data_IF_490294016897
#
_entry.id   IF_490294016897
#
_cell.length_a   1.000
_cell.length_b   1.000
_cell.length_c   1.000
_cell.angle_alpha   90.00
_cell.angle_beta   90.00
_cell.angle_gamma   90.00
#
_symmetry.space_group_name_H-M   'P 1'
#
loop_
_entity.id
_entity.type
_entity.pdbx_description
1 polymer ?
#
# COMPACT_ATOMS: atom_id res chain seq x y z
N UNK A 1 -12.01 12.84 -6.01
CA UNK A 1 -11.33 13.11 -4.97
C UNK A 1 -11.40 13.92 -4.44
N UNK A 2 -10.67 15.17 -4.57
CA UNK A 2 -10.09 16.19 -4.58
C UNK A 2 -11.29 17.25 -3.96
N UNK A 3 -12.63 17.39 -4.40
CA UNK A 3 -13.90 17.88 -3.98
C UNK A 3 -14.48 17.44 -2.73
N UNK A 4 -14.10 15.92 -2.71
CA UNK A 4 -14.75 15.34 -1.96
C UNK A 4 -14.04 15.30 -0.45
N UNK A 5 -12.61 15.54 -0.70
CA UNK A 5 -11.99 16.09 0.45
C UNK A 5 -11.76 17.10 1.07
N UNK A 6 -12.26 18.65 0.16
CA UNK A 6 -12.02 19.93 0.60
C UNK A 6 -13.51 19.83 1.22
N UNK A 7 -14.43 19.19 0.76
CA UNK A 7 -15.62 19.73 1.08
C UNK A 7 -15.86 18.63 2.58
N UNK A 8 -15.04 17.37 2.98
CA UNK A 8 -15.00 17.17 4.20
C UNK A 8 -13.81 17.39 4.84
N UNK A 9 -13.50 18.82 4.87
CA UNK A 9 -12.62 19.81 4.96
C UNK A 9 -11.10 18.61 5.94
N UNK A 10 -11.07 18.46 4.79
CA UNK A 10 -9.56 17.32 4.58
C UNK A 10 -8.41 17.84 3.58
N UNK A 11 -7.14 18.00 3.75
CA UNK A 11 -6.21 18.22 2.59
C UNK A 11 -6.55 17.43 1.32
N UNK A 12 -6.55 18.77 0.48
CA UNK A 12 -6.83 18.66 -0.87
C UNK A 12 -6.15 17.05 -1.65
N UNK A 13 -4.79 16.92 -1.04
CA UNK A 13 -4.17 15.82 -1.25
C UNK A 13 -3.84 14.80 -0.22
N UNK A 14 -4.65 13.22 -0.57
CA UNK A 14 -3.91 12.75 0.19
C UNK A 14 -2.92 12.19 1.08
N UNK A 15 -2.11 11.27 2.00
CA UNK A 15 -1.26 11.29 2.76
C UNK A 15 0.06 9.86 1.88
N UNK A 16 0.62 10.58 0.95
CA UNK A 16 1.88 9.44 0.83
C UNK A 16 2.47 8.36 1.77
N UNK A 17 2.89 7.28 1.32
CA UNK A 17 3.37 6.45 2.16
C UNK A 17 4.46 5.59 1.54
N UNK A 18 5.54 5.84 1.21
CA UNK A 18 5.99 4.41 0.89
C UNK A 18 7.00 3.79 2.21
N UNK A 19 6.87 2.21 1.85
CA UNK A 19 7.15 1.37 2.95
C UNK A 19 8.56 0.50 1.92
N UNK A 20 9.42 1.03 2.74
CA UNK A 20 10.73 0.92 2.09
C UNK A 20 11.79 0.62 3.61
N UNK A 21 12.23 -0.37 3.65
CA UNK A 21 12.99 -0.92 4.78
C UNK A 21 13.61 -0.90 4.83
N UNK A 22 14.56 -0.55 3.98
CA UNK A 22 15.96 -0.38 3.60
C UNK A 22 16.61 1.35 3.32
N UNK A 23 15.61 2.48 3.54
CA UNK A 23 15.33 3.54 2.98
C UNK A 23 16.32 3.58 1.50
N UNK A 24 15.80 2.91 0.64
CA UNK A 24 16.37 2.68 -0.64
C UNK A 24 15.55 4.06 -1.85
N UNK A 25 14.58 4.67 -1.58
CA UNK A 25 13.66 5.67 -2.21
C UNK A 25 14.87 7.01 -2.35
N UNK A 26 14.74 7.02 -3.30
CA UNK A 26 15.19 8.06 -4.00
C UNK A 26 14.79 9.77 -3.83
N UNK A 27 16.08 10.28 -3.94
CA UNK A 27 15.79 11.88 -2.79
C UNK A 27 15.56 12.43 -3.51
N UNK A 28 15.07 12.16 -5.24
CA UNK A 28 14.44 13.61 -5.94
C UNK A 28 12.97 12.28 -7.14
N UNK A 29 12.94 11.48 -6.01
CA UNK A 29 11.72 10.91 -6.56
C UNK A 29 10.59 11.71 -6.66
N UNK A 30 9.61 11.66 -7.39
CA UNK A 30 8.43 12.52 -7.33
C UNK A 30 7.32 12.83 -6.21
N UNK A 31 7.40 11.14 -5.54
CA UNK A 31 6.51 11.32 -4.14
C UNK A 31 6.55 12.17 -2.77
N UNK A 32 8.37 11.82 -3.04
CA UNK A 32 9.30 13.01 -1.93
C UNK A 32 8.65 14.38 -2.13
N UNK A 33 8.37 14.64 -3.60
CA UNK A 33 8.04 16.58 -4.02
C UNK A 33 6.88 17.08 -4.64
N UNK A 34 5.87 16.43 -5.10
CA UNK A 34 5.16 16.66 -5.73
C UNK A 34 3.83 17.20 -5.27
N UNK A 35 3.08 17.59 -5.26
CA UNK A 35 2.02 18.41 -4.79
C UNK A 35 2.17 18.89 -2.72
N UNK A 36 1.24 18.94 -2.08
CA UNK A 36 1.55 19.75 -0.71
C UNK A 36 0.93 18.73 0.46
N UNK A 37 0.34 17.41 -0.67
CA UNK A 37 0.27 16.57 0.63
C UNK A 37 1.12 15.49 1.54
N UNK A 38 0.81 15.39 2.89
CA UNK A 38 1.81 14.75 3.56
C UNK A 38 2.52 13.79 2.80
N UNK A 39 3.61 13.56 3.40
CA UNK A 39 4.66 12.40 2.96
C UNK A 39 5.06 11.39 4.13
N UNK A 40 4.88 10.46 4.26
CA UNK A 40 5.36 9.39 5.21
C UNK A 40 6.66 8.57 4.29
N UNK A 41 8.11 7.81 4.87
CA UNK A 41 8.63 7.37 4.51
C UNK A 41 8.58 6.35 5.96
N UNK A 42 8.11 5.09 5.85
CA UNK A 42 8.18 3.54 6.77
C UNK A 42 9.65 2.96 6.45
N UNK A 43 10.22 2.71 7.35
CA UNK A 43 11.64 2.22 7.05
C UNK A 43 12.16 1.27 8.19
N UNK A 44 12.76 0.11 7.83
CA UNK A 44 12.94 -0.91 9.70
C UNK A 44 14.57 -0.33 9.94
N UNK A 45 14.51 -0.97 11.57
CA UNK A 45 15.62 -0.76 12.50
C UNK A 45 17.00 -1.21 11.45
N UNK A 46 16.69 -1.85 10.21
CA UNK A 46 18.21 -2.27 9.60
C UNK A 46 18.26 -1.19 8.22
N UNK A 47 17.84 -0.14 8.08
CA UNK A 47 17.72 0.70 7.47
C UNK A 47 19.28 1.92 7.59
N UNK A 48 20.34 1.86 6.75
CA UNK A 48 21.35 2.68 7.61
C UNK A 48 21.02 4.34 8.25
N UNK A 49 21.54 5.12 8.81
CA UNK A 49 21.40 5.97 9.39
C UNK A 49 21.00 7.60 8.42
N UNK A 50 22.62 7.37 8.11
CA UNK A 50 22.55 8.54 6.85
C UNK A 50 21.20 8.27 6.01
N UNK A 51 20.93 7.39 5.35
CA UNK A 51 19.43 7.28 4.76
C UNK A 51 18.55 7.98 5.19
N UNK A 52 18.33 7.23 6.63
CA UNK A 52 16.66 7.70 7.26
C UNK A 52 17.18 9.83 7.72
N UNK A 53 18.33 9.86 7.86
CA UNK A 53 18.27 11.61 7.90
C UNK A 53 18.19 11.92 6.99
N UNK A 54 18.93 11.59 5.85
CA UNK A 54 18.23 12.24 4.13
C UNK A 54 17.07 12.13 4.16
N UNK A 55 15.95 11.25 4.10
CA UNK A 55 15.05 11.20 4.26
C UNK A 55 14.03 11.77 4.84
N UNK A 56 14.33 11.88 5.76
CA UNK A 56 13.66 13.11 7.12
C UNK A 56 14.30 14.75 6.89
N UNK A 57 14.55 15.08 5.96
CA UNK A 57 14.82 16.22 5.31
C UNK A 57 13.10 16.39 4.10
N UNK A 58 12.86 15.45 3.93
CA UNK A 58 11.62 15.34 2.59
C UNK A 58 10.38 14.94 3.09
N UNK A 59 10.30 14.16 3.80
CA UNK A 59 9.37 13.36 4.09
C UNK A 59 9.29 12.57 6.12
N UNK A 60 8.37 12.54 6.89
CA UNK A 60 8.34 12.35 8.21
C UNK A 60 8.83 10.65 7.98
N UNK A 61 9.51 9.91 8.52
CA UNK A 61 10.10 9.00 8.84
C UNK A 61 9.67 8.13 9.88
N UNK A 62 9.19 7.11 9.47
CA UNK A 62 8.74 5.85 10.73
C UNK A 62 9.55 4.92 10.54
N UNK A 63 10.28 4.78 11.83
CA UNK A 63 11.63 3.43 12.17
C UNK A 63 10.28 2.63 12.58
N UNK A 64 10.14 1.26 11.96
CA UNK A 64 9.48 0.29 12.90
C UNK A 64 10.13 -1.09 12.33
N UNK A 65 9.64 -2.10 13.22
CA UNK A 65 10.59 -3.56 12.87
C UNK A 65 11.70 -3.75 12.65
N UNK A 66 12.73 -4.66 12.38
CA UNK A 66 13.72 -4.88 12.16
C UNK A 66 14.49 -5.10 11.02
N UNK A 67 14.55 -6.15 10.28
CA UNK A 67 14.92 -6.28 9.15
C UNK A 67 14.04 -6.02 8.09
N UNK A 68 12.44 -5.92 8.42
CA UNK A 68 11.64 -5.80 7.45
C UNK A 68 10.52 -4.20 8.09
N UNK A 69 10.04 -3.22 7.33
CA UNK A 69 9.06 -2.52 8.02
C UNK A 69 7.92 -3.62 8.78
N UNK A 70 7.32 -3.33 9.95
CA UNK A 70 7.01 -3.80 10.66
C UNK A 70 4.96 -2.72 10.12
N UNK A 71 4.23 -3.70 9.65
CA UNK A 71 3.03 -3.57 8.99
C UNK A 71 2.03 -3.14 10.25
N UNK A 72 2.15 -3.86 11.64
CA UNK A 72 0.54 -3.83 12.37
C UNK A 72 1.33 -2.30 12.90
N UNK A 73 2.54 -2.28 13.20
CA UNK A 73 2.78 -1.19 14.21
C UNK A 73 2.67 0.40 13.26
N UNK A 74 2.69 0.08 11.57
CA UNK A 74 2.57 1.09 10.96
C UNK A 74 1.18 1.87 11.20
N UNK A 75 0.52 0.44 10.90
CA UNK A 75 -0.75 0.80 10.26
C UNK A 75 -1.70 0.97 11.98
N UNK A 76 -1.36 0.91 12.75
CA UNK A 76 -1.28 1.93 14.18
C UNK A 76 -0.98 2.99 14.46
N UNK A 77 0.56 3.22 13.96
CA UNK A 77 1.28 4.82 13.88
C UNK A 77 -0.02 5.53 12.81
N UNK A 78 -0.13 4.98 11.83
CA UNK A 78 -1.39 5.87 10.98
C UNK A 78 -2.87 6.23 11.38
N UNK A 79 -3.16 4.89 12.07
CA UNK A 79 -4.15 5.22 13.14
C UNK A 79 -4.36 6.54 13.97
N UNK A 80 -3.18 6.19 14.87
CA UNK A 80 -3.06 7.95 15.87
C UNK A 80 -2.88 8.79 15.43
N UNK A 81 -2.73 9.37 13.58
CA UNK A 81 -2.32 10.29 12.79
C UNK A 81 -3.62 10.39 12.72
N UNK A 82 -4.54 9.53 13.11
CA UNK A 82 -6.00 9.80 12.05
C UNK A 82 -6.07 9.28 10.53
N UNK A 83 -5.51 8.34 10.60
CA UNK A 83 -5.73 7.74 8.83
C UNK A 83 -6.78 6.64 9.36
N UNK A 84 -7.77 6.87 8.75
CA UNK A 84 -8.75 5.60 8.55
C UNK A 84 -9.30 5.15 7.39
N UNK A 85 -8.50 5.32 6.47
CA UNK A 85 -8.72 5.06 5.19
C UNK A 85 -7.54 4.97 4.55
N UNK A 86 -7.07 3.91 4.02
CA UNK A 86 -5.60 3.78 3.26
C UNK A 86 -6.04 2.50 1.97
N UNK A 87 -5.17 3.38 1.41
CA UNK A 87 -5.68 2.28 -0.25
C UNK A 87 -3.86 2.41 -0.67
N UNK A 88 -3.79 0.89 -0.72
CA UNK A 88 -2.27 0.52 -1.09
C UNK A 88 -2.60 -0.31 -2.60
N UNK A 89 -1.52 0.30 -3.70
CA UNK A 89 -1.33 0.05 -4.76
C UNK A 89 -0.33 -0.97 -5.30
N UNK A 90 0.32 -0.79 -4.31
CA UNK A 90 1.63 -2.45 -4.83
C UNK A 90 3.27 -2.59 -3.85
N UNK A 91 3.66 -3.02 -4.28
CA UNK A 91 3.86 -3.90 -5.06
C UNK A 91 3.14 -5.19 -4.35
N UNK A 92 3.28 -6.05 -5.33
CA UNK A 92 2.73 -7.73 -4.50
C UNK A 92 2.94 -8.33 -3.30
N UNK A 93 4.18 -8.06 -3.28
CA UNK A 93 4.78 -8.53 -2.11
C UNK A 93 4.27 -7.78 -0.98
N UNK A 94 3.90 -6.41 -1.05
CA UNK A 94 3.33 -5.70 0.34
C UNK A 94 1.69 -6.20 0.00
N UNK A 95 1.42 -6.45 -0.85
CA UNK A 95 -0.44 -6.43 -1.15
C UNK A 95 -0.33 -8.22 -0.56
N UNK A 96 0.86 -9.09 -0.70
CA UNK A 96 0.43 -10.45 0.10
C UNK A 96 0.42 -10.21 1.62
N UNK A 97 1.78 -9.43 1.90
CA UNK A 97 1.83 -9.68 3.00
C UNK A 97 0.64 -8.86 4.22
N UNK A 98 -0.12 -7.76 3.68
CA UNK A 98 -1.35 -6.98 4.19
C UNK A 98 -2.45 -8.04 4.49
N UNK A 99 -2.19 -8.77 3.10
CA UNK A 99 -3.43 -10.17 3.19
C UNK A 99 -3.11 -11.57 4.03
N UNK A 100 -1.89 -11.83 4.19
CA UNK A 100 -1.68 -12.95 5.23
C UNK A 100 -1.59 -12.29 6.75
N UNK A 101 -1.23 -11.09 6.26
CA UNK A 101 -1.79 -10.56 7.78
C UNK A 101 -2.91 -10.26 8.14
N UNK A 102 -4.04 -10.37 7.50
CA UNK A 102 -5.49 -10.02 7.53
C UNK A 102 -5.51 -8.86 7.84
N UNK A 103 -5.03 -7.70 6.94
CA UNK A 103 -5.38 -6.05 7.40
C UNK A 103 -5.38 -6.17 6.19
N UNK A 104 -6.94 -6.43 5.32
CA UNK A 104 -7.37 -6.32 4.41
C UNK A 104 -8.81 -6.26 4.00
N UNK A 105 -9.43 -4.90 4.02
CA UNK A 105 -10.58 -4.79 4.23
C UNK A 105 -11.53 -5.17 2.63
N UNK A 106 -10.87 -4.48 1.95
CA UNK A 106 -11.77 -4.30 0.11
C UNK A 106 -10.44 -4.87 -0.61
N UNK A 107 -10.48 -5.20 -1.58
CA UNK A 107 -9.87 -5.43 -2.56
C UNK A 107 -10.60 -4.98 -4.05
N UNK A 108 -9.43 -3.87 -4.80
CA UNK A 108 -10.26 -3.41 -6.18
C UNK A 108 -8.96 -4.49 -7.17
N UNK A 109 -9.89 -4.94 -8.25
CA UNK A 109 -9.12 -6.00 -9.48
C UNK A 109 -9.54 -5.16 -11.06
N UNK A 110 -8.15 -4.98 -11.40
CA UNK A 110 -8.50 -4.35 -13.08
C UNK A 110 -8.03 -4.93 -13.66
N UNK A 111 -9.09 -5.62 -14.47
CA UNK A 111 -8.59 -6.75 -15.54
C UNK A 111 -8.70 -5.87 -16.43
N UNK A 112 -7.77 -5.98 -17.66
CA UNK A 112 -7.57 -5.27 -18.74
C UNK A 112 -7.79 -6.05 -19.78
N UNK A 113 -8.08 -5.68 -21.19
CA UNK A 113 -8.26 -6.09 -22.27
C UNK A 113 -6.79 -6.86 -22.94
N UNK A 114 -5.93 -7.19 -22.53
CA UNK A 114 -4.39 -7.21 -22.76
C UNK A 114 -4.00 -8.79 -22.18
N UNK A 115 -2.99 -9.61 -22.66
CA UNK A 115 -2.24 -10.66 -22.47
C UNK A 115 -0.98 -10.20 -22.42
N UNK A 116 0.01 -10.42 -21.62
CA UNK A 116 1.44 -10.30 -21.30
C UNK A 116 1.97 -11.00 -20.99
N UNK A 117 1.54 -12.54 -20.78
CA UNK A 117 2.45 -13.71 -20.03
C UNK A 117 3.56 -13.60 -19.28
N UNK A 118 4.05 -14.86 -18.98
CA UNK A 118 5.77 -15.06 -18.35
C UNK A 118 5.21 -15.49 -17.38
N UNK A 119 5.87 -16.43 -17.20
CA UNK A 119 6.07 -17.29 -16.07
C UNK A 119 6.86 -16.67 -14.71
N UNK A 120 7.72 -16.09 -14.78
CA UNK A 120 7.96 -15.20 -13.60
C UNK A 120 7.39 -13.85 -13.74
N UNK A 121 6.36 -13.03 -14.58
CA UNK A 121 5.36 -11.87 -14.73
C UNK A 121 5.25 -12.09 -12.99
N UNK A 122 5.40 -10.43 -12.66
CA UNK A 122 4.40 -9.92 -11.31
C UNK A 122 2.94 -10.71 -11.37
N UNK A 123 2.60 -10.77 -10.63
CA UNK A 123 1.33 -11.38 -9.90
C UNK A 123 0.69 -10.01 -9.19
N UNK A 124 -0.87 -10.03 -8.48
CA UNK A 124 -1.34 -9.56 -8.33
C UNK A 124 -0.82 -9.26 -6.62
N UNK A 125 -0.97 -10.70 -6.40
CA UNK A 125 0.10 -10.58 -4.57
C UNK A 125 0.93 -11.84 -4.59
N UNK A 126 2.25 -10.93 -4.86
CA UNK A 126 3.64 -11.63 -4.93
C UNK A 126 3.71 -12.42 -3.62
N UNK A 127 4.15 -13.43 -3.11
CA UNK A 127 4.86 -13.68 -2.12
C UNK A 127 4.96 -15.56 -1.97
N UNK A 128 4.99 -16.28 -0.77
CA UNK A 128 4.60 -17.49 -0.75
C UNK A 128 3.88 -18.10 -1.03
N UNK A 129 2.63 -17.28 -1.06
CA UNK A 129 1.60 -18.11 -0.94
C UNK A 129 0.59 -18.74 -0.32
N UNK A 130 -0.32 -19.24 -0.26
CA UNK A 130 -1.17 -20.21 0.93
C UNK A 130 -1.16 -21.67 0.51
N UNK A 131 -0.76 -22.21 1.39
CA UNK A 131 -0.81 -23.91 0.53
C UNK A 131 -1.93 -24.90 1.02
N UNK A 132 -2.74 -24.54 2.14
CA UNK A 132 -3.75 -25.23 2.27
C UNK A 132 -4.95 -23.98 1.94
N UNK A 133 -6.17 -25.24 1.29
CA UNK A 133 -7.37 -24.01 1.26
C UNK A 133 -8.01 -23.64 2.44
N UNK A 134 -7.87 -23.84 3.82
CA UNK A 134 -8.23 -23.11 4.70
C UNK A 134 -7.78 -21.43 5.09
N UNK A 135 -6.86 -21.53 4.76
CA UNK A 135 -6.34 -20.31 4.70
C UNK A 135 -6.51 -19.57 3.64
N UNK A 136 -7.14 -20.00 2.53
CA UNK A 136 -7.18 -19.40 1.50
C UNK A 136 -8.15 -17.29 2.00
N UNK A 137 -7.56 -16.81 1.43
CA UNK A 137 -8.25 -15.25 1.55
C UNK A 137 -9.51 -15.45 0.44
N UNK A 138 -10.95 -15.39 1.11
CA UNK A 138 -12.22 -15.68 0.43
C UNK A 138 -12.56 -14.11 0.22
N UNK A 139 -12.85 -13.87 -1.13
CA UNK A 139 -13.19 -12.99 -1.84
C UNK A 139 -15.25 -13.22 -2.26
N UNK A 140 -15.49 -11.89 -1.89
CA UNK A 140 -17.07 -12.11 -1.98
C UNK A 140 -17.35 -10.41 -3.50
N UNK A 141 -17.61 -10.56 -4.48
CA UNK A 141 -17.86 -9.29 -5.40
C UNK A 141 -19.07 -8.21 -4.83
N UNK A 142 -18.43 -7.39 -4.61
CA UNK A 142 -19.36 -6.22 -4.01
C UNK A 142 -20.51 -4.83 -5.59
N UNK A 143 -19.38 -5.37 -6.52
CA UNK A 143 -19.68 -4.30 -7.27
C UNK A 143 -18.53 -4.92 -8.73
N UNK A 144 -19.00 -4.68 -9.87
CA UNK A 144 -18.02 -4.93 -11.39
C UNK A 144 -18.68 -3.35 -12.02
N UNK A 145 -17.50 -2.93 -12.83
CA UNK A 145 -17.71 -1.54 -13.61
C UNK A 145 -16.83 -2.14 -14.55
N UNK A 146 -17.12 -1.31 -16.06
CA UNK A 146 -16.93 -1.14 -17.01
C UNK A 146 -16.09 0.00 -17.13
N UNK A 147 -14.78 -0.07 -17.11
CA UNK A 147 -13.91 0.83 -16.97
C UNK A 147 -13.00 0.98 -18.37
N UNK A 148 -12.34 2.07 -19.28
CA UNK A 148 -11.15 2.16 -19.80
C UNK A 148 -10.74 0.94 -20.95
N UNK A 149 -11.94 -0.16 -21.27
CA UNK A 149 -12.35 -1.11 -22.16
C UNK A 149 -12.16 -2.58 -21.45
N UNK A 150 -11.70 -2.39 -20.08
CA UNK A 150 -11.84 -3.62 -18.92
C UNK A 150 -12.83 -3.60 -18.02
N UNK A 151 -12.33 -4.30 -16.99
CA UNK A 151 -13.45 -4.47 -15.96
C UNK A 151 -12.43 -4.20 -14.51
N UNK A 152 -13.29 -3.15 -13.81
CA UNK A 152 -13.31 -2.88 -12.33
C UNK A 152 -14.06 -3.90 -11.50
N UNK A 153 -12.92 -4.48 -10.48
CA UNK A 153 -14.22 -5.36 -9.78
C UNK A 153 -13.99 -4.98 -8.38
N UNK A 154 -14.72 -4.59 -7.11
CA UNK A 154 -14.68 -4.50 -6.20
C UNK A 154 -15.17 -5.61 -5.66
N UNK A 155 -14.33 -6.42 -4.42
CA UNK A 155 -14.60 -7.13 -3.88
C UNK A 155 -14.28 -6.74 -1.84
N UNK A 156 -15.10 -7.56 -1.26
CA UNK A 156 -15.39 -7.73 0.28
C UNK A 156 -14.16 -8.39 0.11
N UNK A 157 -13.40 -8.50 1.32
CA UNK A 157 -12.60 -9.56 1.80
C UNK A 157 -12.96 -10.39 2.85
N UNK A 158 -13.33 -11.59 2.92
CA UNK A 158 -13.48 -12.41 4.22
C UNK A 158 -12.49 -12.13 5.68
N UNK A 159 -12.93 -12.13 6.66
CA UNK A 159 -12.04 -11.58 7.48
C UNK A 159 -11.81 -13.20 8.07
N UNK A 160 -10.81 -13.69 8.73
CA UNK A 160 -10.06 -14.93 9.46
C UNK A 160 -10.51 -14.49 10.62
#
# INVERSE_FOLDING_TARGET
>A
LRARRLAAGESEHPIRIVVDSRGRTPLDADILHKGDGGRIVAVSRAAPLEKVEALAEHADVIVTGNETVDLEALLAELHRRGVRRLMVEGGGTLIWTLLEQGFVDELQTFIGNIIIGGADAPTPADGRGFLREEDFVRLRIIETEHLDGGLLIRWSVGKR
#
